data_IF_382706235238
#
_entry.id   IF_382706235238
#
_cell.length_a   1.000
_cell.length_b   1.000
_cell.length_c   1.000
_cell.angle_alpha   90.00
_cell.angle_beta   90.00
_cell.angle_gamma   90.00
#
_symmetry.space_group_name_H-M   'P 1'
#
loop_
_entity.id
_entity.type
_entity.pdbx_description
1 polymer ?
#
# COMPACT_ATOMS: atom_id res chain seq x y z
N UNK A 1 24.73 4.18 -12.54
CA UNK A 1 23.37 3.55 -11.55
C UNK A 1 22.38 3.06 -11.97
N UNK A 2 22.39 1.37 -11.66
CA UNK A 2 21.42 0.87 -12.04
C UNK A 2 20.06 1.30 -11.73
N UNK A 3 18.86 1.41 -12.58
CA UNK A 3 17.61 1.91 -12.08
C UNK A 3 16.99 0.80 -12.45
N UNK A 4 15.42 0.85 -11.44
CA UNK A 4 14.39 0.04 -12.19
C UNK A 4 13.27 0.89 -11.89
N UNK A 5 12.39 1.19 -12.64
CA UNK A 5 10.79 1.51 -12.07
C UNK A 5 9.69 0.49 -11.78
N UNK A 6 8.63 0.47 -10.95
CA UNK A 6 7.49 0.62 -11.36
C UNK A 6 6.60 0.79 -11.92
N UNK A 7 5.73 0.50 -12.14
CA UNK A 7 4.46 0.37 -13.00
C UNK A 7 3.49 0.96 -12.59
N UNK A 8 2.16 1.52 -12.72
CA UNK A 8 1.33 1.30 -11.91
C UNK A 8 0.05 0.59 -11.93
N UNK A 9 -0.20 -0.43 -10.64
CA UNK A 9 -0.27 -1.59 -10.75
C UNK A 9 -1.97 -1.50 -10.74
N UNK A 10 -2.70 -0.44 -10.90
CA UNK A 10 -4.40 0.03 -10.42
C UNK A 10 -4.88 -0.44 -11.98
N UNK A 11 -5.30 -1.20 -12.17
CA UNK A 11 -5.80 -1.10 -13.59
C UNK A 11 -6.98 -2.31 -13.66
N UNK A 12 -8.29 -2.33 -14.11
CA UNK A 12 -9.43 -2.96 -14.32
C UNK A 12 -9.32 -3.90 -15.41
N UNK A 13 -8.50 -3.78 -16.27
CA UNK A 13 -8.20 -4.54 -17.51
C UNK A 13 -6.48 -5.06 -17.31
N UNK A 14 -6.49 -5.93 -17.77
CA UNK A 14 -5.24 -6.71 -17.53
C UNK A 14 -4.00 -6.08 -18.55
N UNK A 15 -4.75 -5.74 -19.97
CA UNK A 15 -3.76 -5.46 -21.33
C UNK A 15 -2.91 -4.01 -20.87
N UNK A 16 -3.86 -2.94 -20.07
CA UNK A 16 -3.01 -1.78 -19.78
C UNK A 16 -0.99 -2.55 -18.61
N UNK A 17 -1.41 -3.45 -17.91
CA UNK A 17 -0.49 -4.03 -17.09
C UNK A 17 0.38 -4.53 -18.15
N UNK A 18 0.19 -5.26 -18.98
CA UNK A 18 1.24 -6.68 -19.79
C UNK A 18 1.66 -5.35 -20.46
N UNK A 19 1.01 -4.20 -21.10
CA UNK A 19 2.10 -3.49 -21.87
C UNK A 19 3.15 -2.52 -20.99
N UNK A 20 2.96 -1.90 -19.80
CA UNK A 20 3.95 -1.46 -18.80
C UNK A 20 5.25 -2.82 -19.08
N UNK A 21 4.40 -3.90 -18.53
CA UNK A 21 5.65 -5.27 -18.46
C UNK A 21 6.53 -5.54 -20.03
N UNK A 22 5.76 -5.10 -20.57
CA UNK A 22 6.23 -5.42 -22.31
C UNK A 22 7.47 -4.17 -22.15
N UNK A 23 6.93 -2.76 -21.98
CA UNK A 23 7.75 -1.75 -21.69
C UNK A 23 8.85 -1.28 -20.79
N UNK A 24 9.27 -2.82 -20.19
CA UNK A 24 10.06 -2.92 -18.71
C UNK A 24 10.12 -2.93 -17.88
N UNK A 25 8.96 -2.68 -16.73
CA UNK A 25 8.73 -2.01 -15.59
C UNK A 25 9.33 -3.72 -14.81
N UNK A 26 9.76 -3.29 -13.53
CA UNK A 26 10.40 -4.47 -12.88
C UNK A 26 9.47 -4.92 -11.75
N UNK A 27 8.81 -4.04 -11.76
CA UNK A 27 7.44 -4.52 -10.36
C UNK A 27 6.05 -3.50 -11.09
N UNK A 28 5.04 -3.95 -9.86
CA UNK A 28 3.81 -2.90 -10.05
C UNK A 28 3.14 -2.54 -8.89
N UNK A 29 3.02 -1.26 -8.73
CA UNK A 29 2.93 -0.70 -7.84
C UNK A 29 0.47 -0.68 -7.85
N UNK A 30 0.34 -1.01 -6.76
CA UNK A 30 -0.98 -0.43 -5.94
C UNK A 30 -0.75 0.28 -4.82
N UNK A 31 -1.78 1.29 -5.43
CA UNK A 31 -1.92 2.53 -4.31
C UNK A 31 -2.90 3.31 -4.08
N UNK A 32 -4.27 3.44 -2.78
CA UNK A 32 -5.49 3.72 -2.61
C UNK A 32 -5.78 4.75 -3.57
N UNK A 33 -4.65 5.91 -4.05
CA UNK A 33 -4.76 7.22 -4.82
C UNK A 33 -5.81 6.98 -6.06
N UNK A 34 -5.41 5.79 -6.15
CA UNK A 34 -5.73 5.03 -8.04
C UNK A 34 -6.68 4.18 -8.13
N UNK A 35 -7.46 4.25 -6.55
CA UNK A 35 -8.62 3.09 -6.86
C UNK A 35 -8.59 1.91 -6.62
N UNK A 36 -7.67 1.56 -5.61
CA UNK A 36 -7.36 0.06 -4.87
C UNK A 36 -8.46 -0.91 -4.85
N UNK A 37 -8.87 -1.08 -5.13
CA UNK A 37 -10.71 -2.07 -4.89
C UNK A 37 -10.17 -3.63 -4.82
N UNK A 38 -10.82 -4.69 -4.36
CA UNK A 38 -10.53 -5.92 -4.82
C UNK A 38 -10.11 -6.33 -6.20
N UNK A 39 -10.40 -6.16 -6.64
CA UNK A 39 -10.78 -5.96 -8.19
C UNK A 39 -9.72 -6.06 -8.83
N UNK A 40 -9.21 -4.75 -8.71
CA UNK A 40 -7.81 -3.73 -9.34
C UNK A 40 -6.74 -4.83 -8.38
N UNK A 41 -6.55 -5.39 -7.32
CA UNK A 41 -5.96 -6.23 -6.47
C UNK A 41 -5.70 -7.25 -7.37
N UNK A 42 -6.92 -8.37 -7.73
CA UNK A 42 -6.43 -9.25 -8.37
C UNK A 42 -6.47 -9.37 -10.07
N UNK A 43 -7.29 -8.20 -10.24
CA UNK A 43 -6.24 -8.22 -12.38
C UNK A 43 -4.44 -7.98 -12.16
N UNK A 44 -4.17 -7.11 -10.99
CA UNK A 44 -2.57 -6.59 -10.86
C UNK A 44 -2.01 -8.42 -10.55
N UNK A 45 -2.30 -9.01 -9.53
CA UNK A 45 -1.76 -9.94 -8.95
C UNK A 45 -1.74 -11.23 -10.04
N UNK A 46 -2.90 -11.61 -11.17
CA UNK A 46 -2.67 -12.61 -11.87
C UNK A 46 -2.29 -11.99 -13.19
N UNK A 47 -2.04 -10.62 -13.27
CA UNK A 47 -0.92 -10.54 -14.67
C UNK A 47 0.33 -10.55 -14.05
N UNK A 48 0.82 -9.89 -12.27
CA UNK A 48 2.25 -10.36 -11.78
C UNK A 48 2.49 -11.60 -11.97
N UNK A 49 1.21 -13.05 -11.61
CA UNK A 49 1.87 -14.15 -11.62
C UNK A 49 2.20 -14.79 -12.57
N UNK A 50 1.30 -14.52 -13.99
CA UNK A 50 1.59 -14.81 -15.70
C UNK A 50 3.18 -14.32 -16.03
N UNK A 51 3.83 -12.78 -15.32
CA UNK A 51 4.99 -12.90 -16.02
C UNK A 51 5.79 -12.71 -15.06
N UNK A 52 5.78 -13.84 -13.69
CA UNK A 52 7.04 -13.69 -12.78
C UNK A 52 7.14 -12.03 -12.49
N UNK A 53 6.50 -11.12 -12.47
CA UNK A 53 6.85 -9.66 -11.90
C UNK A 53 6.06 -9.68 -10.52
N UNK A 54 6.92 -8.81 -9.68
CA UNK A 54 6.42 -8.77 -8.22
C UNK A 54 5.31 -7.19 -8.34
N UNK A 55 4.70 -7.34 -7.32
CA UNK A 55 3.93 -6.35 -6.87
C UNK A 55 4.11 -5.59 -5.45
N UNK A 56 4.12 -4.53 -5.35
CA UNK A 56 3.70 -3.41 -4.14
C UNK A 56 2.51 -3.11 -3.66
N UNK A 57 2.03 -2.80 -2.72
CA UNK A 57 0.83 -2.41 -2.13
C UNK A 57 0.75 -1.23 -1.47
N UNK A 58 0.61 0.09 -0.90
CA UNK A 58 0.01 0.88 -0.62
C UNK A 58 -1.56 0.45 -0.44
N UNK A 59 -2.12 -0.29 0.80
CA UNK A 59 -3.50 -0.62 1.14
C UNK A 59 -4.45 0.57 1.32
N UNK A 60 -5.74 0.34 1.60
CA UNK A 60 -6.53 1.73 1.65
C UNK A 60 -6.90 2.11 2.86
N UNK A 61 -6.24 2.98 3.05
CA UNK A 61 -5.81 3.85 4.58
C UNK A 61 -8.00 4.13 4.81
N UNK A 62 -8.54 4.97 3.87
CA UNK A 62 -9.56 4.55 4.41
C UNK A 62 -11.07 4.32 4.26
N UNK A 63 -10.38 2.93 4.13
CA UNK A 63 -11.58 1.83 4.19
C UNK A 63 -12.42 1.79 2.76
N UNK A 64 -12.45 2.73 1.94
CA UNK A 64 -13.23 3.38 1.14
C UNK A 64 -13.62 1.91 -0.08
N UNK A 65 -13.03 0.95 -0.38
CA UNK A 65 -12.96 0.08 -1.13
C UNK A 65 -13.25 -1.41 -0.42
N UNK A 66 -13.41 -1.34 0.82
CA UNK A 66 -13.75 -2.51 1.83
C UNK A 66 -12.37 -2.52 2.76
N UNK A 67 -12.68 -3.26 4.07
CA UNK A 67 -11.82 -2.98 5.11
C UNK A 67 -10.46 -4.38 4.82
N UNK A 68 -9.49 -4.67 5.84
CA UNK A 68 -8.35 -5.31 5.93
C UNK A 68 -8.39 -6.80 4.77
N UNK A 69 -9.76 -7.20 5.59
CA UNK A 69 -10.38 -8.54 4.92
C UNK A 69 -10.65 -8.67 3.41
N UNK A 70 -10.78 -8.00 3.45
CA UNK A 70 -11.44 -7.97 1.57
C UNK A 70 -10.03 -7.88 0.70
N UNK A 71 -9.07 -7.25 1.12
CA UNK A 71 -7.60 -6.68 0.58
C UNK A 71 -7.19 -8.41 1.07
N UNK A 72 -7.06 -9.14 1.54
CA UNK A 72 -6.52 -10.08 1.89
C UNK A 72 -7.23 -11.42 1.17
N UNK A 73 -8.33 -11.22 1.28
CA UNK A 73 -9.51 -12.35 0.26
C UNK A 73 -8.53 -12.13 -0.86
N UNK A 74 -8.59 -10.78 -1.69
CA UNK A 74 -8.31 -10.19 -2.97
C UNK A 74 -6.64 -10.97 -3.46
N UNK A 75 -5.69 -10.96 -2.32
CA UNK A 75 -4.42 -11.65 -2.74
C UNK A 75 -4.70 -13.17 -3.30
N UNK A 76 -5.80 -13.80 -2.40
CA UNK A 76 -5.59 -15.50 -2.67
C UNK A 76 -4.96 -16.07 -3.11
N UNK A 77 -3.78 -15.87 -1.50
CA UNK A 77 -2.66 -16.20 -0.90
C UNK A 77 -1.30 -16.16 -2.11
N UNK A 78 -1.24 -15.15 -3.06
CA UNK A 78 -0.41 -14.81 -4.03
C UNK A 78 0.71 -14.11 -2.80
N UNK A 79 1.81 -13.82 -4.30
CA UNK A 79 2.79 -13.19 -3.47
C UNK A 79 2.28 -11.28 -3.96
N UNK A 80 2.65 -11.08 -2.47
CA UNK A 80 2.76 -9.25 -2.44
C UNK A 80 3.62 -8.72 -1.21
N UNK A 81 3.84 -7.83 -1.93
CA UNK A 81 5.05 -6.86 -0.68
C UNK A 81 4.03 -5.32 -0.28
N UNK A 82 3.62 -5.92 1.03
CA UNK A 82 2.73 -4.38 2.04
C UNK A 82 3.59 -3.77 2.40
N UNK A 83 3.31 -2.08 1.73
CA UNK A 83 4.20 -1.27 2.14
C UNK A 83 3.92 -0.95 4.04
N UNK A 84 4.80 -0.56 4.58
CA UNK A 84 4.50 0.38 5.75
C UNK A 84 3.16 -0.28 6.80
N UNK A 85 3.35 -1.89 6.63
CA UNK A 85 2.76 -2.46 7.35
C UNK A 85 2.36 -2.30 9.13
N UNK A 86 3.34 -1.71 9.26
CA UNK A 86 3.04 -1.31 10.74
C UNK A 86 1.74 0.07 10.83
N UNK A 87 1.53 0.57 10.04
CA UNK A 87 0.60 1.46 9.72
C UNK A 87 0.56 2.74 9.97
N UNK A 88 1.80 3.16 10.34
CA UNK A 88 2.47 4.24 10.32
C UNK A 88 2.96 5.40 9.00
N UNK A 89 2.72 4.86 7.92
CA UNK A 89 3.08 4.98 6.48
C UNK A 89 1.77 4.93 6.03
N UNK A 90 0.42 5.05 6.95
CA UNK A 90 -0.91 4.23 6.01
C UNK A 90 -1.22 2.98 5.82
N UNK A 91 -2.33 3.06 4.84
CA UNK A 91 -3.00 1.51 4.49
C UNK A 91 -4.12 1.46 5.75
N UNK A 92 -4.80 0.31 5.76
CA UNK A 92 -5.99 -0.08 6.71
C UNK A 92 -6.02 0.25 7.94
N UNK A 93 -6.35 1.47 8.37
CA UNK A 93 -6.56 1.44 9.76
C UNK A 93 -8.08 1.11 10.49
N UNK A 94 -7.98 0.19 11.39
CA UNK A 94 -6.87 0.18 12.48
C UNK A 94 -5.67 -0.90 12.35
N UNK A 95 -6.12 -1.65 11.36
CA UNK A 95 -5.12 -3.28 11.89
C UNK A 95 -4.67 -3.60 10.67
N UNK A 96 -4.14 -3.00 9.51
CA UNK A 96 -3.32 -3.06 8.48
C UNK A 96 -2.43 -4.58 8.99
N UNK A 97 -1.84 -4.68 10.44
CA UNK A 97 -1.28 -5.27 10.94
C UNK A 97 -1.46 -7.13 10.63
N UNK A 98 -2.63 -7.19 10.88
CA UNK A 98 -3.29 -8.35 9.96
C UNK A 98 -2.44 -9.11 8.74
N UNK A 99 -2.23 -8.40 7.91
CA UNK A 99 -1.60 -9.09 7.11
C UNK A 99 -0.53 -9.58 7.12
N UNK A 100 0.40 -9.39 8.33
CA UNK A 100 1.34 -10.16 9.22
C UNK A 100 1.51 -11.09 8.85
N UNK A 101 0.17 -11.92 9.40
CA UNK A 101 -0.20 -13.15 9.56
C UNK A 101 -0.30 -14.35 8.12
N UNK A 102 -0.83 -13.66 7.17
CA UNK A 102 -0.59 -13.74 5.82
C UNK A 102 0.65 -14.86 5.45
N UNK A 103 0.61 -15.89 4.79
CA UNK A 103 1.50 -16.49 3.85
C UNK A 103 1.87 -16.17 2.32
N UNK A 104 2.63 -15.70 2.20
CA UNK A 104 3.44 -15.17 0.98
C UNK A 104 2.78 -13.44 0.91
N UNK A 105 2.86 -12.92 2.18
CA UNK A 105 2.78 -11.68 2.28
C UNK A 105 3.96 -10.98 2.87
N UNK A 106 4.78 -10.28 2.19
CA UNK A 106 6.76 -9.49 2.64
C UNK A 106 6.03 -8.21 2.68
N UNK A 107 5.87 -7.69 4.30
CA UNK A 107 5.60 -7.08 5.53
C UNK A 107 6.46 -5.92 5.16
N UNK A 108 6.53 -4.76 5.15
CA UNK A 108 7.45 -3.62 4.97
C UNK A 108 7.49 -2.99 5.77
N UNK A 109 8.26 -1.57 6.64
CA UNK A 109 7.87 -0.71 6.95
C UNK A 109 8.43 0.70 6.33
N UNK A 110 8.05 1.96 6.58
CA UNK A 110 8.46 2.95 5.80
C UNK A 110 9.95 3.48 6.41
N UNK A 111 10.82 3.62 5.64
CA UNK A 111 12.11 4.45 6.01
C UNK A 111 12.45 5.45 7.03
N UNK A 112 11.09 6.88 5.94
CA UNK A 112 10.59 7.76 7.39
C UNK A 112 9.90 8.13 8.05
N UNK A 113 9.46 7.18 8.41
CA UNK A 113 9.01 6.43 9.75
C UNK A 113 9.68 6.05 10.46
N UNK A 114 10.92 5.40 10.74
CA UNK A 114 11.43 4.70 12.19
C UNK A 114 11.76 5.58 12.79
N UNK A 115 12.85 6.96 12.72
CA UNK A 115 13.39 7.72 13.51
C UNK A 115 11.94 8.24 14.35
N UNK A 116 10.85 8.16 14.35
CA UNK A 116 9.85 8.97 14.56
C UNK A 116 9.08 7.87 15.39
N UNK A 117 8.77 7.11 15.27
CA UNK A 117 7.89 5.44 15.97
C UNK A 117 8.84 4.73 17.24
N UNK A 118 9.87 5.56 17.39
CA UNK A 118 10.59 5.11 18.36
C UNK A 118 10.10 5.29 19.58
N UNK A 119 10.04 6.62 19.79
CA UNK A 119 9.65 7.84 20.94
C UNK A 119 8.80 7.79 21.58
N UNK A 120 7.71 8.87 21.00
CA UNK A 120 6.22 8.98 21.36
C UNK A 120 5.16 8.95 20.41
N UNK A 121 4.24 9.38 20.51
CA UNK A 121 3.05 9.59 20.23
C UNK A 121 2.78 10.51 19.43
N UNK A 122 2.74 12.15 20.39
CA UNK A 122 3.31 12.55 19.41
C UNK A 122 3.97 12.54 18.08
N UNK A 123 5.47 12.72 18.49
CA UNK A 123 6.53 12.24 17.10
C UNK A 123 6.00 11.34 15.86
N UNK A 124 5.19 10.39 16.30
CA UNK A 124 4.27 9.52 15.45
C UNK A 124 2.89 10.25 14.58
N UNK A 125 2.29 10.77 15.14
CA UNK A 125 1.31 12.41 14.86
C UNK A 125 1.90 13.38 13.71
N UNK A 126 3.22 13.92 13.95
CA UNK A 126 3.90 14.69 13.25
C UNK A 126 4.81 13.73 12.33
N UNK A 127 4.62 12.51 12.12
CA UNK A 127 5.16 11.63 10.96
C UNK A 127 4.24 11.66 10.47
N UNK A 128 3.13 11.32 10.99
CA UNK A 128 1.63 10.83 9.64
C UNK A 128 1.46 12.08 9.01
N UNK A 129 1.45 13.35 10.10
CA UNK A 129 1.34 15.02 9.17
C UNK A 129 2.33 15.05 8.12
N UNK A 130 3.46 14.82 7.86
CA UNK A 130 4.62 15.46 6.70
C UNK A 130 3.99 14.02 6.51
N UNK A 131 4.01 12.30 6.38
CA UNK A 131 4.07 11.58 5.20
C UNK A 131 2.90 12.11 4.27
N UNK A 132 1.34 12.22 5.17
CA UNK A 132 0.26 12.19 4.40
C UNK A 132 0.08 14.15 3.55
N UNK A 133 1.32 15.04 3.72
CA UNK A 133 0.64 16.47 3.90
C UNK A 133 -0.14 17.30 4.47
N UNK A 134 -0.18 17.08 5.77
CA UNK A 134 -1.80 17.26 6.09
C UNK A 134 -1.20 18.40 7.01
N UNK A 135 -2.34 19.19 7.31
CA UNK A 135 -1.90 20.81 7.80
C UNK A 135 -2.53 20.80 9.07
N UNK A 136 -1.86 21.05 10.19
CA UNK A 136 -2.05 20.97 11.30
C UNK A 136 -2.87 22.06 11.77
N UNK A 137 -3.22 22.96 11.21
CA UNK A 137 -4.13 24.54 11.47
C UNK A 137 -5.38 23.54 10.44
N UNK A 138 -5.56 22.52 10.26
CA UNK A 138 -6.60 22.01 9.18
C UNK A 138 -7.21 21.11 10.95
N UNK A 139 -8.16 21.38 11.18
CA UNK A 139 -9.23 21.00 12.65
C UNK A 139 -8.99 18.89 11.55
N UNK A 140 -10.09 19.17 10.48
CA UNK A 140 -9.86 17.67 9.99
C UNK A 140 -8.82 17.04 9.86
N UNK A 141 -7.90 17.72 9.11
CA UNK A 141 -6.36 16.91 8.97
C UNK A 141 -5.90 16.39 10.43
N UNK A 142 -5.91 17.01 11.18
CA UNK A 142 -5.04 16.81 12.95
C UNK A 142 -6.39 15.52 13.15
N UNK A 143 -7.63 15.73 12.91
CA UNK A 143 -8.82 14.69 13.64
C UNK A 143 -8.21 13.37 12.67
N UNK A 144 -7.79 13.49 11.63
CA UNK A 144 -7.72 11.90 10.12
C UNK A 144 -6.56 11.75 11.26
N UNK A 145 -5.26 12.32 11.00
CA UNK A 145 -4.04 12.14 11.39
C UNK A 145 -4.10 10.85 12.91
N UNK A 146 -4.66 11.40 14.25
CA UNK A 146 -4.85 11.19 15.58
C UNK A 146 -5.86 10.15 15.28
N UNK A 147 -6.45 9.64 14.31
CA UNK A 147 -7.53 8.60 14.33
C UNK A 147 -6.76 7.32 13.87
N UNK A 148 -5.47 6.93 13.75
CA UNK A 148 -4.61 6.33 13.00
C UNK A 148 -3.52 5.55 13.84
#
# INVERSE_FOLDING_TARGET
>A
MNLGFFGKGNASQPAALRQQIDAGVIGLKLHEDWGTTPAAIDCCLTVAEETDTQVAIHTDTLNESGFVEDTIAAFKGRTIHTFHTEGAGGGHAPDILKVVGEANVLPSSTNPTRPYTINTIDEHLDMLMVCHHLDASIAEDLAFAESR
#
